data_IF_759901418533
#
_entry.id   IF_759901418533
#
_cell.length_a   1.000
_cell.length_b   1.000
_cell.length_c   1.000
_cell.angle_alpha   90.00
_cell.angle_beta   90.00
_cell.angle_gamma   90.00
#
_symmetry.space_group_name_H-M   'P 1'
#
loop_
_entity.id
_entity.type
_entity.pdbx_description
1 polymer ?
#
# COMPACT_ATOMS: atom_id res chain seq x y z
N UNK A 1 -0.41 15.40 4.97
CA UNK A 1 -2.18 15.24 5.16
C UNK A 1 -2.35 15.08 3.31
N UNK A 2 -2.73 14.11 3.66
CA UNK A 2 -3.52 13.63 1.85
C UNK A 2 -4.19 14.82 1.86
N UNK A 3 -3.48 15.05 0.44
CA UNK A 3 -4.64 16.15 -0.48
C UNK A 3 -5.98 15.55 -0.40
N UNK A 4 -6.58 16.93 -0.57
CA UNK A 4 -8.29 16.56 -0.75
C UNK A 4 -8.83 15.18 -1.78
N UNK A 5 -7.74 15.34 -2.91
CA UNK A 5 -8.30 14.27 -3.92
C UNK A 5 -7.89 12.62 -3.74
N UNK A 6 -6.74 12.39 -2.50
CA UNK A 6 -6.47 11.07 -2.28
C UNK A 6 -7.66 10.65 -1.39
N UNK A 7 -8.16 11.49 -0.09
CA UNK A 7 -9.45 11.54 0.63
C UNK A 7 -10.42 11.17 -0.07
N UNK A 8 -11.22 11.79 -1.16
CA UNK A 8 -11.85 11.54 -1.94
C UNK A 8 -12.40 10.14 -2.23
N UNK A 9 -11.51 9.87 -2.89
CA UNK A 9 -10.77 7.96 -3.57
C UNK A 9 -10.95 7.36 -2.21
N UNK A 10 -9.84 7.55 -1.21
CA UNK A 10 -10.48 6.56 -0.09
C UNK A 10 -11.94 6.28 0.23
N UNK A 11 -12.39 7.39 0.74
CA UNK A 11 -13.86 7.38 0.98
C UNK A 11 -14.85 6.73 -0.12
N UNK A 12 -14.41 6.65 -1.41
CA UNK A 12 -14.79 6.09 -2.34
C UNK A 12 -14.08 4.70 -2.37
N UNK A 13 -13.48 4.09 -2.16
CA UNK A 13 -12.78 2.82 -1.87
C UNK A 13 -13.49 2.26 -0.68
N UNK A 14 -13.52 2.96 0.38
CA UNK A 14 -14.61 2.41 1.88
C UNK A 14 -15.99 2.30 1.11
N UNK A 15 -16.92 2.73 -0.04
CA UNK A 15 -17.91 2.29 -0.05
C UNK A 15 -18.24 1.30 -1.63
N UNK A 16 -16.89 0.58 -1.75
CA UNK A 16 -16.99 -0.79 -3.02
C UNK A 16 -17.81 -1.81 -2.19
N UNK A 17 -18.62 -2.61 -3.24
CA UNK A 17 -19.08 -4.02 -2.24
C UNK A 17 -18.26 -4.53 -1.72
N UNK A 18 -17.36 -5.14 -3.12
CA UNK A 18 -16.16 -5.80 -2.49
C UNK A 18 -14.50 -5.18 -1.38
N UNK A 19 -15.00 -4.05 -0.77
CA UNK A 19 -13.80 -3.88 0.11
C UNK A 19 -14.00 -4.32 1.75
N UNK A 20 -13.17 -3.97 2.38
CA UNK A 20 -12.92 -5.00 3.74
C UNK A 20 -13.64 -3.74 4.61
N UNK A 21 -14.70 -4.33 5.28
CA UNK A 21 -15.20 -3.66 6.57
C UNK A 21 -14.66 -4.80 8.01
N UNK A 22 -14.44 -4.01 9.05
CA UNK A 22 -14.72 -3.91 10.39
C UNK A 22 -15.96 -4.15 10.77
N UNK A 23 -16.88 -5.47 10.92
CA UNK A 23 -17.95 -5.51 11.75
C UNK A 23 -18.20 -5.04 13.03
N UNK A 24 -19.15 -4.81 14.00
CA UNK A 24 -19.25 -4.32 15.11
C UNK A 24 -19.24 -5.33 16.32
N UNK A 25 -18.98 -6.85 15.69
CA UNK A 25 -18.41 -8.27 16.31
C UNK A 25 -17.23 -8.26 16.46
N UNK A 26 -16.04 -7.03 15.51
CA UNK A 26 -15.28 -7.26 15.70
C UNK A 26 -14.46 -8.80 14.31
N UNK A 27 -15.34 -9.16 13.74
CA UNK A 27 -15.27 -10.00 12.61
C UNK A 27 -14.67 -8.94 11.23
N UNK A 28 -14.08 -9.43 10.44
CA UNK A 28 -14.03 -8.84 8.86
C UNK A 28 -15.24 -9.29 8.17
N UNK A 29 -15.96 -8.16 7.48
CA UNK A 29 -16.83 -8.64 6.39
C UNK A 29 -16.30 -7.98 4.98
N UNK A 30 -17.43 -7.60 4.03
CA UNK A 30 -17.31 -6.38 3.15
C UNK A 30 -18.78 -5.43 3.31
N UNK A 31 -18.23 -4.73 2.52
CA UNK A 31 -19.35 -3.22 2.38
C UNK A 31 -20.75 -4.15 2.06
N UNK A 32 -20.81 -5.09 0.55
CA UNK A 32 -22.06 -6.12 0.31
C UNK A 32 -21.32 -7.48 0.37
N UNK A 33 -21.89 -8.23 1.23
CA UNK A 33 -21.59 -9.65 1.69
C UNK A 33 -21.72 -10.27 0.52
N UNK A 34 -22.55 -9.89 -0.53
CA UNK A 34 -23.10 -10.48 -1.69
C UNK A 34 -21.74 -10.23 -3.05
N UNK A 35 -21.05 -9.63 -2.63
CA UNK A 35 -20.14 -8.55 -3.46
C UNK A 35 -19.58 -10.25 -4.39
N UNK A 36 -19.51 -10.25 -5.54
CA UNK A 36 -18.78 -11.17 -6.38
C UNK A 36 -17.18 -11.17 -6.38
N UNK A 37 -16.55 -12.56 -6.80
CA UNK A 37 -15.20 -12.67 -6.32
C UNK A 37 -14.52 -11.48 -7.30
N UNK A 38 -14.86 -11.16 -8.68
CA UNK A 38 -14.49 -9.83 -9.37
C UNK A 38 -14.70 -8.84 -9.05
N UNK A 39 -15.98 -8.29 -7.93
CA UNK A 39 -15.92 -7.36 -7.10
C UNK A 39 -15.01 -6.92 -5.96
N UNK A 40 -14.74 -8.25 -5.18
CA UNK A 40 -13.59 -8.62 -4.29
C UNK A 40 -13.03 -8.27 -4.75
N UNK A 41 -11.82 -8.65 -6.41
CA UNK A 41 -10.36 -8.38 -6.62
C UNK A 41 -10.30 -6.99 -6.93
N UNK A 42 -11.19 -6.59 -7.73
CA UNK A 42 -11.32 -4.90 -7.93
C UNK A 42 -11.34 -4.10 -6.62
N UNK A 43 -11.69 -4.41 -5.34
CA UNK A 43 -11.69 -3.71 -4.35
C UNK A 43 -10.26 -3.89 -3.79
N UNK A 44 -9.94 -5.14 -3.75
CA UNK A 44 -8.44 -5.58 -2.98
C UNK A 44 -7.45 -4.49 -3.98
N UNK A 45 -7.59 -4.57 -5.20
CA UNK A 45 -6.75 -3.91 -6.13
C UNK A 45 -6.74 -2.20 -6.20
N UNK A 46 -8.11 -1.73 -5.88
CA UNK A 46 -8.07 -0.34 -5.57
C UNK A 46 -8.11 0.10 -4.03
N UNK A 47 -7.49 -0.65 -3.19
CA UNK A 47 -6.97 -0.47 -1.58
C UNK A 47 -5.47 -0.76 -2.05
N UNK A 48 -5.18 -1.56 -2.82
CA UNK A 48 -3.54 -1.72 -2.60
C UNK A 48 -3.21 -0.98 -3.36
N UNK A 49 -3.50 0.19 -4.44
CA UNK A 49 -2.92 1.01 -5.09
C UNK A 49 -3.69 2.68 -4.33
N UNK A 50 -4.24 2.56 -3.72
CA UNK A 50 -4.28 3.61 -2.37
C UNK A 50 -3.25 3.51 -1.54
N UNK A 51 -3.07 2.09 -0.76
CA UNK A 51 -1.76 2.22 -0.06
C UNK A 51 -0.72 2.26 -0.32
N UNK A 52 -0.37 2.01 -1.32
CA UNK A 52 1.14 2.35 -2.20
C UNK A 52 1.33 3.68 -2.37
N UNK A 53 -0.04 4.62 -2.78
CA UNK A 53 0.34 5.79 -2.74
C UNK A 53 0.79 6.13 -1.75
N UNK A 54 -0.23 6.26 -0.55
CA UNK A 54 0.18 6.56 1.00
C UNK A 54 1.72 6.30 0.55
N UNK A 55 1.87 5.36 1.11
CA UNK A 55 3.31 4.63 1.43
C UNK A 55 4.13 5.60 0.53
N UNK A 56 4.72 5.37 -0.82
CA UNK A 56 5.13 6.46 -1.11
C UNK A 56 4.95 8.28 -0.83
N UNK A 57 3.71 8.76 -0.68
CA UNK A 57 3.53 10.30 -0.39
C UNK A 57 4.32 10.42 1.09
N UNK A 58 4.68 9.25 1.97
CA UNK A 58 5.04 9.16 3.41
C UNK A 58 6.45 8.78 3.11
N UNK A 59 6.97 8.61 2.21
CA UNK A 59 8.42 7.95 2.18
C UNK A 59 9.08 9.50 1.39
N UNK A 60 8.27 9.99 0.63
CA UNK A 60 8.76 11.58 0.16
C UNK A 60 8.56 12.58 1.35
N UNK A 61 7.79 12.68 2.27
CA UNK A 61 7.09 13.55 3.20
C UNK A 61 8.72 13.30 4.59
N UNK A 62 8.95 12.53 4.44
CA UNK A 62 9.82 11.70 5.35
C UNK A 62 11.40 12.37 5.14
N UNK A 63 12.05 11.91 3.32
CA UNK A 63 12.79 12.46 2.88
C UNK A 63 12.65 14.18 2.79
N UNK A 64 11.63 14.31 1.87
CA UNK A 64 11.65 15.70 1.57
C UNK A 64 11.54 16.70 2.36
N UNK A 65 10.61 16.45 2.70
CA UNK A 65 9.46 17.03 4.18
C UNK A 65 8.42 17.78 4.03
N UNK A 66 7.45 18.92 4.38
CA UNK A 66 5.80 18.94 4.32
C UNK A 66 5.85 19.61 2.45
N UNK A 67 7.00 20.37 2.16
CA UNK A 67 6.63 21.14 0.97
C UNK A 67 6.71 20.19 -0.65
N UNK A 68 7.15 18.60 -0.24
CA UNK A 68 7.34 17.55 -1.15
C UNK A 68 6.43 17.42 -2.42
N UNK A 69 6.56 17.69 -3.64
CA UNK A 69 5.17 17.00 -4.39
C UNK A 69 5.03 15.99 -3.86
N UNK A 70 3.42 15.34 -3.97
CA UNK A 70 2.82 14.44 -3.66
C UNK A 70 2.67 13.79 -4.79
N UNK A 71 3.19 12.36 -4.93
CA UNK A 71 2.96 11.58 -6.24
C UNK A 71 0.91 10.87 -6.29
N UNK A 72 0.38 10.88 -7.19
CA UNK A 72 -0.61 10.28 -7.65
C UNK A 72 -0.92 9.46 -8.66
N UNK A 73 -2.53 9.01 -9.35
CA UNK A 73 -2.51 7.97 -10.40
C UNK A 73 -1.91 8.41 -11.23
N UNK A 74 -1.60 8.11 -12.23
CA UNK A 74 -0.64 8.20 -13.79
C UNK A 74 -2.57 7.94 -14.30
N UNK A 75 -2.43 9.39 -15.50
CA UNK A 75 -3.37 9.47 -16.65
C UNK A 75 -3.32 8.06 -17.41
N UNK A 76 -2.27 7.25 -17.58
CA UNK A 76 -2.03 6.26 -18.04
C UNK A 76 -2.00 4.75 -17.58
N UNK A 77 -2.47 4.78 -16.57
CA UNK A 77 -2.50 3.10 -15.11
C UNK A 77 -3.33 2.59 -15.91
N UNK A 78 -2.84 1.18 -16.26
CA UNK A 78 -3.82 0.00 -16.54
C UNK A 78 -5.14 0.33 -15.48
N UNK A 79 -6.06 -0.13 -16.03
CA UNK A 79 -7.77 -0.41 -16.06
C UNK A 79 -8.05 -1.89 -15.86
N UNK A 80 -7.33 -2.89 -16.72
CA UNK A 80 -7.78 -4.79 -16.37
C UNK A 80 -6.93 -4.84 -15.00
N UNK A 81 -7.12 -5.95 -14.29
CA UNK A 81 -6.85 -6.23 -13.68
C UNK A 81 -5.01 -7.13 -13.53
N UNK A 82 -4.47 -7.87 -14.85
CA UNK A 82 -3.51 -7.79 -14.61
C UNK A 82 -2.64 -7.01 -15.00
N UNK A 83 -3.18 -5.67 -15.93
CA UNK A 83 -2.02 -4.70 -16.29
C UNK A 83 -2.14 -4.37 -14.41
N UNK A 84 -2.87 -3.90 -13.89
CA UNK A 84 -3.00 -3.35 -12.50
C UNK A 84 -1.93 -4.41 -11.20
N UNK A 85 -2.09 -5.64 -11.55
CA UNK A 85 -0.86 -6.26 -10.86
C UNK A 85 0.82 -6.42 -11.24
N UNK A 86 0.52 -6.27 -12.59
CA UNK A 86 1.68 -6.03 -13.24
C UNK A 86 2.13 -4.70 -12.32
N UNK A 87 1.83 -3.43 -12.51
CA UNK A 87 1.87 -2.22 -11.87
C UNK A 87 2.01 -2.07 -10.85
N UNK A 88 1.34 -2.75 -10.01
CA UNK A 88 1.17 -2.62 -8.46
C UNK A 88 2.60 -3.44 -7.81
N UNK A 89 3.13 -4.42 -8.61
CA UNK A 89 4.09 -5.09 -8.24
C UNK A 89 5.03 -4.51 -8.45
N UNK A 90 5.72 -3.90 -9.52
CA UNK A 90 6.56 -3.04 -10.04
C UNK A 90 6.87 -1.65 -9.40
N UNK A 91 5.60 -1.70 -8.58
CA UNK A 91 5.83 0.11 -7.45
C UNK A 91 6.53 -0.65 -6.72
N UNK A 92 6.19 -1.73 -6.30
CA UNK A 92 6.47 -2.11 -4.51
C UNK A 92 8.14 -2.73 -4.69
N UNK A 93 8.29 -2.90 -5.94
CA UNK A 93 9.46 -3.26 -6.32
C UNK A 93 10.91 -2.36 -5.91
N UNK A 94 9.97 -1.10 -6.34
CA UNK A 94 11.19 0.12 -6.27
C UNK A 94 10.54 0.88 -5.11
N UNK A 95 9.75 0.64 -4.36
CA UNK A 95 9.92 0.98 -2.99
C UNK A 95 10.75 0.03 -2.06
N UNK A 96 10.88 -1.09 -2.02
CA UNK A 96 11.24 -1.85 -1.45
C UNK A 96 12.86 -1.70 -1.78
N UNK A 97 13.50 -1.84 -3.20
CA UNK A 97 14.78 -1.07 -3.65
C UNK A 97 15.38 0.33 -2.73
N UNK A 98 14.59 0.60 -2.33
CA UNK A 98 14.86 2.27 -1.74
C UNK A 98 14.89 2.10 0.14
N UNK A 99 13.76 1.36 0.49
CA UNK A 99 13.91 1.36 1.94
C UNK A 99 14.42 0.92 2.78
N UNK A 100 15.95 0.12 2.07
CA UNK A 100 16.94 -0.29 3.18
C UNK A 100 17.69 1.34 3.67
N UNK A 101 17.85 1.95 2.43
CA UNK A 101 19.20 3.10 2.59
C UNK A 101 17.93 3.92 3.29
N UNK A 102 17.05 4.15 3.15
CA UNK A 102 15.96 4.96 4.28
C UNK A 102 16.15 4.43 5.89
N UNK A 103 15.90 3.23 5.42
CA UNK A 103 15.99 2.45 6.79
C UNK A 103 17.16 2.85 7.89
N UNK A 104 18.16 2.56 6.76
CA UNK A 104 19.65 2.99 7.77
C UNK A 104 19.67 4.35 8.20
N UNK A 105 19.06 5.45 7.44
CA UNK A 105 19.41 7.00 7.68
C UNK A 105 19.25 6.46 9.19
N UNK A 106 17.95 6.18 9.53
CA UNK A 106 17.59 6.26 11.21
C UNK A 106 17.80 4.93 12.25
N UNK A 107 19.04 4.55 11.44
CA UNK A 107 19.86 3.64 12.56
C UNK A 107 18.64 2.46 12.12
N UNK A 108 17.60 2.00 11.47
CA UNK A 108 17.25 0.63 10.75
C UNK A 108 17.10 -0.14 10.41
N UNK A 109 16.87 -1.67 10.40
CA UNK A 109 17.21 -2.39 9.21
C UNK A 109 16.12 -2.97 8.30
N UNK A 110 15.77 -2.72 7.45
CA UNK A 110 14.96 -2.94 6.97
C UNK A 110 14.80 -4.69 5.93
N UNK A 111 14.24 -5.66 6.53
CA UNK A 111 13.66 -6.86 6.19
C UNK A 111 12.67 -6.85 5.07
N UNK A 112 12.95 -7.75 3.69
CA UNK A 112 11.79 -7.25 3.08
C UNK A 112 10.64 -8.70 3.19
N UNK A 113 9.36 -8.74 2.61
CA UNK A 113 8.57 -10.26 2.87
C UNK A 113 9.13 -11.04 1.91
N UNK A 114 9.17 -11.91 1.94
CA UNK A 114 9.69 -13.33 1.05
C UNK A 114 8.55 -14.26 1.11
N UNK A 115 8.24 -14.16 -0.42
CA UNK A 115 7.23 -14.81 -0.37
C UNK A 115 7.76 -16.65 -0.49
N UNK A 116 6.97 -17.56 0.00
CA UNK A 116 6.98 -19.19 -0.10
C UNK A 116 7.50 -19.54 -1.55
N UNK A 117 8.39 -20.37 -2.15
CA UNK A 117 8.80 -20.54 -3.04
C UNK A 117 7.25 -21.46 -3.43
N UNK A 118 7.19 -21.61 -4.74
CA UNK A 118 5.97 -22.28 -5.44
C UNK A 118 6.40 -22.62 -7.09
N UNK A 119 6.16 -24.31 -7.53
CA UNK A 119 6.37 -24.89 -8.68
C UNK A 119 5.34 -24.19 -9.27
N UNK A 120 4.31 -23.72 -9.07
CA UNK A 120 2.69 -23.59 -9.49
C UNK A 120 2.89 -22.14 -10.39
N UNK A 121 2.52 -21.56 -11.32
CA UNK A 121 2.27 -20.04 -11.73
C UNK A 121 1.49 -19.29 -11.13
N UNK A 122 2.20 -18.23 -10.59
CA UNK A 122 1.24 -17.15 -9.76
C UNK A 122 0.25 -16.87 -10.68
N UNK A 123 -1.33 -17.23 -10.23
CA UNK A 123 -2.69 -17.11 -10.09
C UNK A 123 -2.92 -15.42 -9.53
N UNK A 124 -3.86 -14.63 -10.11
CA UNK A 124 -3.79 -13.24 -10.42
C UNK A 124 -4.59 -12.97 -8.43
N UNK A 125 -5.05 -14.08 -7.38
CA UNK A 125 -4.98 -14.28 -6.30
C UNK A 125 -4.04 -14.12 -5.29
N UNK A 126 -3.02 -15.05 -6.11
CA UNK A 126 -2.45 -15.44 -5.37
C UNK A 126 -1.35 -14.16 -5.23
N UNK A 127 -1.32 -13.51 -6.55
CA UNK A 127 -0.20 -12.02 -6.60
C UNK A 127 -0.73 -10.92 -5.98
N UNK A 128 -1.87 -10.93 -5.78
CA UNK A 128 -2.74 -9.96 -5.06
C UNK A 128 -2.70 -10.26 -2.92
N UNK A 129 -2.79 -11.15 -2.75
CA UNK A 129 -2.19 -11.70 -1.11
C UNK A 129 -0.99 -11.16 -1.63
N UNK A 130 0.60 -11.47 -2.13
CA UNK A 130 1.40 -11.45 -1.88
C UNK A 130 1.35 -9.90 -1.83
N UNK A 131 0.97 -9.16 -2.97
CA UNK A 131 0.93 -7.73 -2.10
C UNK A 131 0.48 -6.95 -1.50
N UNK A 132 -0.30 -7.52 -0.78
CA UNK A 132 -0.76 -7.34 0.37
C UNK A 132 0.36 -8.04 1.64
N UNK A 133 0.58 -8.95 1.79
CA UNK A 133 1.21 -9.08 2.59
C UNK A 133 3.56 -8.18 2.65
N UNK A 134 3.35 -7.61 1.00
CA UNK A 134 4.86 -6.95 0.94
C UNK A 134 4.28 -5.96 1.30
N UNK A 135 3.34 -5.19 1.26
CA UNK A 135 2.89 -3.74 1.90
C UNK A 135 2.90 -3.94 3.42
N UNK A 136 2.15 -5.04 3.86
CA UNK A 136 2.10 -5.17 5.65
C UNK A 136 3.48 -4.81 5.59
N UNK A 137 4.65 -5.32 5.65
CA UNK A 137 5.81 -5.27 5.91
C UNK A 137 6.30 -3.86 5.32
N UNK A 138 6.04 -3.49 4.45
CA UNK A 138 6.62 -1.98 4.50
C UNK A 138 6.04 -0.75 5.25
N UNK A 139 4.75 -1.21 4.96
CA UNK A 139 4.15 -0.03 6.22
C UNK A 139 4.71 -0.78 7.62
N UNK A 140 5.11 -1.74 7.75
CA UNK A 140 5.16 -1.70 9.56
C UNK A 140 6.84 -1.24 9.34
N UNK A 141 7.59 -1.03 8.46
CA UNK A 141 8.77 -0.14 8.52
C UNK A 141 8.50 1.01 8.55
N UNK A 142 7.65 1.91 7.67
CA UNK A 142 7.60 3.24 7.45
C UNK A 142 6.55 3.83 8.75
N UNK A 143 6.02 3.06 9.59
CA UNK A 143 5.49 3.13 10.98
C UNK A 143 6.65 3.42 11.94
N UNK A 144 7.76 2.76 11.61
CA UNK A 144 9.21 2.50 12.54
C UNK A 144 9.69 4.18 12.36
N UNK A 145 10.18 4.77 10.90
CA UNK A 145 10.79 5.74 10.33
C UNK A 145 10.13 7.00 10.89
N UNK A 146 8.34 6.93 10.64
CA UNK A 146 7.49 8.34 11.13
C UNK A 146 8.14 8.22 12.61
N UNK A 147 7.95 6.99 13.65
CA UNK A 147 8.17 7.59 14.88
C UNK A 147 9.68 7.88 14.86
N UNK A 148 10.73 7.39 14.47
CA UNK A 148 12.21 7.73 14.47
C UNK A 148 12.26 9.46 14.15
N UNK A 149 11.68 9.53 13.31
CA UNK A 149 11.19 10.42 12.53
C UNK A 149 11.48 11.74 13.62
N UNK A 150 10.16 11.46 14.26
CA UNK A 150 9.67 12.31 15.46
C UNK A 150 10.59 12.08 16.73
N UNK A 151 11.43 11.68 17.26
CA UNK A 151 12.68 11.79 17.87
C UNK A 151 13.09 12.48 18.03
N UNK A 152 13.66 12.56 16.65
CA UNK A 152 15.05 13.40 15.96
C UNK A 152 14.35 14.58 16.60
N UNK A 153 12.98 14.71 15.87
CA UNK A 153 12.51 16.57 15.84
C UNK A 153 12.36 16.71 17.35
N UNK A 154 11.76 15.72 18.26
CA UNK A 154 11.42 16.62 19.84
C UNK A 154 12.71 16.50 20.20
N UNK A 155 14.10 16.30 19.66
CA UNK A 155 15.29 16.42 20.12
C UNK A 155 16.29 17.25 20.23
N UNK A 156 15.58 18.09 19.49
CA UNK A 156 15.93 19.60 18.91
C UNK A 156 15.38 20.65 19.55
#
# INVERSE_FOLDING_TARGET
MASGALQERIDAHSKMPGAEVNKPDGTKGTVDPAATPEQKMQARLTGAELNTETLTNTIILINEGPGAAAVGVSPNAPTDTQGRLTNLEKRMDAIEGHMPDIAKRYGLVYTPYVAPESSEAPTDTSRMENIEKRYAYMNKMIKKLVAAKQIEADAD
#
